data_IF_150305964078
#
_entry.id   IF_150305964078
#
_cell.length_a   1.000
_cell.length_b   1.000
_cell.length_c   1.000
_cell.angle_alpha   90.00
_cell.angle_beta   90.00
_cell.angle_gamma   90.00
#
_symmetry.space_group_name_H-M   'P 1'
#
loop_
_entity.id
_entity.type
_entity.pdbx_description
1 polymer ?
#
# COMPACT_ATOMS: atom_id res chain seq x y z
N UNK A 1 -59.95 -27.43 -13.28
CA UNK A 1 -58.80 -28.64 -13.62
C UNK A 1 -58.18 -28.05 -14.47
N UNK A 2 -56.55 -27.48 -14.09
CA UNK A 2 -55.69 -26.85 -15.11
C UNK A 2 -54.65 -28.12 -14.81
N UNK A 3 -54.29 -28.57 -16.12
CA UNK A 3 -53.35 -29.74 -15.63
C UNK A 3 -51.43 -29.08 -15.52
N UNK A 4 -51.15 -30.01 -14.50
CA UNK A 4 -50.11 -29.57 -13.52
C UNK A 4 -49.09 -29.69 -15.23
N UNK A 5 -47.51 -29.15 -15.34
CA UNK A 5 -46.89 -29.09 -16.40
C UNK A 5 -45.98 -29.98 -15.88
N UNK A 6 -46.03 -31.64 -16.67
CA UNK A 6 -44.72 -32.59 -16.84
C UNK A 6 -43.18 -32.37 -16.38
N UNK A 7 -42.72 -33.16 -15.47
CA UNK A 7 -41.09 -32.17 -15.27
C UNK A 7 -40.29 -33.50 -16.38
N UNK A 8 -40.20 -32.80 -17.18
CA UNK A 8 -38.70 -33.46 -18.16
C UNK A 8 -37.67 -32.93 -17.56
N UNK A 9 -37.02 -34.60 -17.26
CA UNK A 9 -35.65 -34.44 -16.20
C UNK A 9 -34.61 -34.13 -17.06
N UNK A 10 -34.55 -33.94 -18.49
CA UNK A 10 -33.89 -34.02 -19.66
C UNK A 10 -33.20 -32.60 -19.89
N UNK A 11 -34.00 -31.29 -19.56
CA UNK A 11 -33.84 -30.44 -19.88
C UNK A 11 -33.53 -29.50 -18.29
N UNK A 12 -32.31 -29.50 -18.28
CA UNK A 12 -31.12 -28.74 -17.51
C UNK A 12 -32.53 -27.49 -16.71
N UNK A 13 -31.52 -27.67 -15.56
CA UNK A 13 -31.70 -26.09 -14.39
C UNK A 13 -31.48 -25.04 -15.68
N UNK A 14 -32.23 -23.85 -15.28
CA UNK A 14 -32.58 -22.16 -15.53
C UNK A 14 -30.67 -21.96 -15.91
N UNK A 15 -30.67 -21.77 -17.41
CA UNK A 15 -29.11 -21.48 -17.75
C UNK A 15 -29.20 -19.77 -17.39
N UNK A 16 -28.33 -19.89 -16.11
CA UNK A 16 -28.23 -18.35 -15.64
C UNK A 16 -27.45 -17.51 -16.85
N UNK A 17 -28.08 -16.20 -17.33
CA UNK A 17 -27.44 -15.89 -18.85
C UNK A 17 -25.86 -16.09 -18.94
N UNK A 18 -24.89 -16.04 -19.72
CA UNK A 18 -24.01 -16.24 -20.20
C UNK A 18 -22.86 -15.95 -19.40
N UNK A 19 -22.54 -15.85 -18.48
CA UNK A 19 -21.19 -15.19 -18.22
C UNK A 19 -20.12 -15.93 -19.18
N UNK A 20 -19.70 -14.88 -20.23
CA UNK A 20 -18.77 -15.01 -21.60
C UNK A 20 -17.43 -15.33 -20.88
N UNK A 21 -17.29 -16.94 -20.33
CA UNK A 21 -16.12 -16.72 -19.40
C UNK A 21 -14.86 -17.72 -20.40
N UNK A 22 -14.65 -17.40 -21.54
CA UNK A 22 -13.27 -17.52 -22.16
C UNK A 22 -12.21 -17.20 -21.33
N UNK A 23 -11.19 -17.76 -21.06
CA UNK A 23 -10.07 -17.81 -20.30
C UNK A 23 -9.55 -16.15 -20.97
N UNK A 24 -9.41 -16.44 -22.02
CA UNK A 24 -8.45 -14.32 -22.55
C UNK A 24 -9.07 -13.52 -21.49
N UNK A 25 -10.69 -13.40 -22.28
CA UNK A 25 -11.19 -12.43 -22.09
C UNK A 25 -11.43 -12.10 -20.51
N UNK A 26 -10.93 -13.17 -19.75
CA UNK A 26 -11.09 -13.17 -18.09
C UNK A 26 -9.67 -12.77 -17.57
N UNK A 27 -8.57 -12.96 -18.72
CA UNK A 27 -7.39 -12.64 -18.00
C UNK A 27 -7.34 -11.02 -18.29
N UNK A 28 -7.64 -10.95 -19.69
CA UNK A 28 -7.58 -9.18 -20.04
C UNK A 28 -8.13 -8.30 -18.80
N UNK A 29 -9.28 -9.03 -18.85
CA UNK A 29 -10.38 -8.14 -17.26
C UNK A 29 -9.00 -8.13 -16.17
N UNK A 30 -8.22 -8.90 -16.07
CA UNK A 30 -7.16 -8.88 -14.52
C UNK A 30 -5.78 -7.69 -15.21
N UNK A 31 -5.86 -7.92 -16.12
CA UNK A 31 -4.86 -6.82 -16.28
C UNK A 31 -5.01 -5.36 -16.54
N UNK A 32 -6.29 -5.32 -17.08
CA UNK A 32 -6.62 -4.28 -16.83
C UNK A 32 -7.29 -3.52 -15.91
N UNK A 33 -7.49 -4.04 -14.35
CA UNK A 33 -7.81 -4.06 -13.37
C UNK A 33 -6.30 -3.77 -12.93
N UNK A 34 -5.25 -4.93 -12.80
CA UNK A 34 -3.91 -4.10 -12.33
C UNK A 34 -3.29 -2.61 -12.75
N UNK A 35 -3.76 -2.67 -14.16
CA UNK A 35 -3.40 -1.07 -14.69
C UNK A 35 -3.79 -0.26 -13.67
N UNK A 36 -5.21 -0.25 -13.75
CA UNK A 36 -6.22 0.37 -13.21
C UNK A 36 -5.44 1.10 -11.94
N UNK A 37 -5.27 -0.55 -11.20
CA UNK A 37 -4.51 -0.34 -9.68
C UNK A 37 -3.26 0.32 -9.74
N UNK A 38 -1.90 -0.03 -11.08
CA UNK A 38 -0.92 0.76 -11.22
C UNK A 38 -1.55 2.21 -11.15
N UNK A 39 -2.33 3.08 -12.14
CA UNK A 39 -2.43 4.37 -12.06
C UNK A 39 -2.47 4.95 -10.72
N UNK A 40 -3.48 4.19 -10.00
CA UNK A 40 -4.36 4.59 -8.87
C UNK A 40 -2.64 4.92 -7.70
N UNK A 41 -1.92 4.06 -7.61
CA UNK A 41 -0.89 3.62 -6.52
C UNK A 41 0.52 4.57 -7.17
N UNK A 42 0.71 4.86 -8.79
CA UNK A 42 1.31 5.93 -9.44
C UNK A 42 1.00 7.25 -9.10
N UNK A 43 -0.28 7.19 -8.74
CA UNK A 43 -0.78 8.88 -8.30
C UNK A 43 -0.13 9.00 -6.81
N UNK A 44 0.27 8.19 -6.11
CA UNK A 44 0.51 7.97 -4.77
C UNK A 44 1.71 7.93 -4.39
N UNK A 45 2.64 7.49 -5.55
CA UNK A 45 4.04 6.64 -5.16
C UNK A 45 5.11 8.42 -6.24
N UNK A 46 4.34 9.08 -6.94
CA UNK A 46 4.77 10.67 -7.56
C UNK A 46 4.51 11.68 -6.54
N UNK A 47 3.97 11.63 -5.81
CA UNK A 47 3.61 12.55 -4.40
C UNK A 47 4.20 12.31 -3.49
N UNK A 48 4.97 11.41 -3.02
CA UNK A 48 5.88 10.30 -2.06
C UNK A 48 6.86 11.16 -1.66
N UNK A 49 7.70 11.64 -3.06
CA UNK A 49 9.01 12.39 -2.64
C UNK A 49 8.74 14.48 -2.82
N UNK A 50 7.55 14.38 -3.69
CA UNK A 50 7.31 15.86 -3.91
C UNK A 50 6.39 16.65 -2.62
N UNK A 51 5.75 15.60 -1.61
CA UNK A 51 5.28 16.46 -1.03
C UNK A 51 5.96 16.67 0.09
N UNK A 52 6.97 16.15 0.41
CA UNK A 52 7.91 16.69 1.37
C UNK A 52 8.79 17.79 1.02
N UNK A 53 8.93 17.47 -0.03
CA UNK A 53 10.04 18.69 -0.55
C UNK A 53 9.16 20.36 -1.09
N UNK A 54 7.76 19.91 -1.37
CA UNK A 54 6.92 21.09 -1.58
C UNK A 54 6.58 21.87 -0.54
N UNK A 55 6.47 20.76 1.02
CA UNK A 55 6.14 21.94 2.12
C UNK A 55 7.55 22.16 3.04
N UNK A 56 8.51 21.70 2.51
CA UNK A 56 9.94 22.31 3.33
C UNK A 56 10.72 23.01 2.57
N UNK A 57 10.74 23.53 1.50
CA UNK A 57 11.31 23.93 0.41
C UNK A 57 10.35 25.49 -0.15
N UNK A 58 9.15 24.94 -0.64
CA UNK A 58 7.93 25.77 -1.08
C UNK A 58 7.53 27.17 0.15
N UNK A 59 6.45 25.80 1.01
CA UNK A 59 5.93 26.18 2.37
C UNK A 59 6.96 26.86 3.53
N UNK A 60 8.10 26.12 3.31
CA UNK A 60 8.66 26.88 4.80
C UNK A 60 8.28 25.89 5.79
N UNK A 61 7.89 24.93 5.86
CA UNK A 61 7.41 24.52 6.91
C UNK A 61 8.60 23.24 7.57
N UNK A 62 8.51 23.03 8.75
CA UNK A 62 9.37 21.77 9.15
C UNK A 62 9.38 20.09 8.90
N UNK A 63 9.97 19.33 8.91
CA UNK A 63 9.61 17.88 8.76
C UNK A 63 8.65 17.60 9.28
N UNK A 64 8.51 17.22 10.40
CA UNK A 64 7.39 17.51 11.27
C UNK A 64 5.80 17.32 10.09
N UNK A 65 5.60 18.86 9.42
CA UNK A 65 4.55 18.71 8.89
C UNK A 65 4.82 18.33 7.28
N UNK A 66 5.89 18.06 7.08
CA UNK A 66 6.43 17.44 5.58
C UNK A 66 5.91 15.72 5.75
N UNK A 67 6.88 15.40 6.84
CA UNK A 67 5.79 13.70 7.05
C UNK A 67 4.38 14.18 7.25
N UNK A 68 3.65 14.73 8.21
CA UNK A 68 2.63 14.62 8.10
C UNK A 68 1.66 14.79 6.87
N UNK A 69 1.82 15.62 6.02
CA UNK A 69 2.18 15.74 4.63
C UNK A 69 1.54 14.39 4.06
N UNK A 70 2.43 13.62 3.89
CA UNK A 70 2.36 11.83 3.44
C UNK A 70 1.68 11.16 4.61
N UNK A 71 1.70 10.86 5.40
CA UNK A 71 1.52 10.53 6.32
C UNK A 71 -0.16 10.29 6.43
N UNK A 72 -0.98 11.51 6.13
CA UNK A 72 -2.00 11.90 6.02
C UNK A 72 -3.10 11.17 5.30
N UNK A 73 -2.91 10.50 3.89
CA UNK A 73 -3.31 9.78 2.80
C UNK A 73 -3.23 8.45 4.05
N UNK A 74 -2.36 8.00 4.40
CA UNK A 74 -2.37 6.53 5.28
C UNK A 74 -3.51 6.51 6.15
N UNK A 75 -3.17 7.71 6.87
CA UNK A 75 -4.02 7.69 8.86
C UNK A 75 -5.96 7.54 7.78
N UNK A 76 -6.07 8.58 6.70
CA UNK A 76 -7.19 8.32 5.99
C UNK A 76 -7.81 6.72 5.46
N UNK A 77 -6.26 6.18 4.70
CA UNK A 77 -6.69 4.66 4.24
C UNK A 77 -6.86 3.79 5.57
N UNK A 78 -6.63 3.82 6.56
CA UNK A 78 -6.83 3.24 7.73
C UNK A 78 -8.05 3.30 8.42
N UNK A 79 -8.35 4.28 8.84
CA UNK A 79 -9.65 4.61 8.82
C UNK A 79 -11.05 4.66 8.37
N UNK A 80 -10.65 4.52 7.08
CA UNK A 80 -11.78 4.00 5.83
C UNK A 80 -11.72 2.63 5.59
N UNK A 81 -10.85 1.87 6.10
CA UNK A 81 -10.85 0.71 5.47
C UNK A 81 -11.82 -0.27 6.09
N UNK A 82 -12.59 -0.55 7.03
CA UNK A 82 -13.84 -1.19 7.16
C UNK A 82 -14.72 -0.49 6.44
N UNK A 83 -14.91 0.58 6.04
CA UNK A 83 -16.42 1.15 5.41
C UNK A 83 -16.14 0.61 4.01
N UNK A 84 -14.91 1.09 3.87
CA UNK A 84 -14.13 0.48 1.97
C UNK A 84 -15.05 -1.02 1.96
N UNK A 85 -14.73 -1.72 3.06
CA UNK A 85 -14.86 -3.16 2.60
C UNK A 85 -16.72 -3.47 3.12
N UNK A 86 -17.16 -3.14 3.79
CA UNK A 86 -18.62 -2.80 4.01
C UNK A 86 -19.34 -2.26 2.54
N UNK A 87 -18.80 -1.41 1.99
CA UNK A 87 -19.27 -0.76 0.73
C UNK A 87 -19.26 -2.02 -0.07
N UNK A 88 -17.83 -2.52 -0.41
CA UNK A 88 -17.86 -3.13 -1.34
C UNK A 88 -18.74 -4.60 -1.21
N UNK A 89 -18.80 -5.18 0.03
CA UNK A 89 -19.83 -6.38 -0.08
C UNK A 89 -21.31 -6.00 0.01
N UNK A 90 -21.76 -4.53 0.32
CA UNK A 90 -23.18 -4.26 0.09
C UNK A 90 -23.08 -3.94 -1.43
N UNK A 91 -22.49 -2.77 -1.94
CA UNK A 91 -22.52 -1.78 -3.02
C UNK A 91 -22.06 -2.44 -4.38
N UNK A 92 -20.89 -3.65 -4.19
CA UNK A 92 -20.32 -4.06 -5.47
C UNK A 92 -19.20 -3.80 -5.43
N UNK A 93 -18.52 -4.37 -5.81
CA UNK A 93 -16.60 -4.09 -6.48
C UNK A 93 -16.75 -2.45 -7.33
N UNK A 94 -17.37 -2.69 -8.46
CA UNK A 94 -16.98 -1.94 -9.50
C UNK A 94 -17.63 -0.65 -9.05
N UNK A 95 -19.02 -0.18 -8.44
CA UNK A 95 -18.96 0.66 -7.57
C UNK A 95 -18.10 1.65 -6.94
N UNK A 96 -17.75 0.76 -5.83
CA UNK A 96 -16.60 1.15 -5.03
C UNK A 96 -15.31 1.70 -5.84
N UNK A 97 -14.78 0.71 -6.92
CA UNK A 97 -13.33 1.19 -7.53
C UNK A 97 -13.82 2.77 -7.84
N UNK A 98 -15.12 3.02 -9.10
CA UNK A 98 -15.53 4.20 -9.75
C UNK A 98 -15.33 5.06 -8.74
N UNK A 99 -15.91 5.32 -7.59
CA UNK A 99 -15.69 6.19 -6.24
C UNK A 99 -14.71 6.55 -5.90
N UNK A 100 -14.01 5.41 -5.60
CA UNK A 100 -12.67 5.39 -5.19
C UNK A 100 -11.55 6.39 -6.37
N UNK A 101 -11.48 5.96 -7.57
CA UNK A 101 -11.14 6.79 -8.59
C UNK A 101 -11.47 8.13 -8.55
N UNK A 102 -13.04 7.99 -8.09
CA UNK A 102 -13.16 9.57 -8.60
C UNK A 102 -12.73 10.73 -7.40
N UNK A 103 -12.90 10.00 -5.78
CA UNK A 103 -11.75 10.41 -5.00
C UNK A 103 -10.44 10.99 -4.71
N UNK A 104 -9.66 9.65 -5.62
CA UNK A 104 -8.41 10.15 -6.24
C UNK A 104 -8.13 11.84 -6.98
N UNK A 105 -9.07 11.61 -8.17
CA UNK A 105 -9.06 12.49 -8.87
C UNK A 105 -9.47 13.84 -7.76
N UNK A 106 -10.50 13.94 -7.13
CA UNK A 106 -10.47 15.03 -6.41
C UNK A 106 -9.68 15.44 -5.58
N UNK A 107 -8.86 14.35 -4.75
CA UNK A 107 -7.71 15.00 -3.98
C UNK A 107 -6.75 15.13 -4.67
N UNK A 108 -6.04 14.81 -5.80
CA UNK A 108 -5.34 15.40 -6.69
C UNK A 108 -5.66 17.05 -6.96
N UNK A 109 -6.66 16.80 -7.60
CA UNK A 109 -7.04 18.32 -7.71
C UNK A 109 -6.97 19.40 -6.55
N UNK A 110 -7.56 18.92 -5.43
CA UNK A 110 -7.51 19.79 -4.33
C UNK A 110 -5.55 19.73 -4.09
N UNK A 111 -5.27 18.57 -4.02
CA UNK A 111 -3.90 18.56 -3.72
C UNK A 111 -3.40 20.08 -4.94
N UNK A 112 -3.34 20.03 -5.70
CA UNK A 112 -3.20 20.86 -6.98
C UNK A 112 -3.19 22.58 -6.38
N UNK A 113 -4.99 22.62 -6.05
CA UNK A 113 -5.27 23.87 -5.73
C UNK A 113 -4.20 24.58 -4.65
N UNK A 114 -3.83 23.66 -3.98
CA UNK A 114 -2.57 23.75 -2.62
C UNK A 114 -1.60 23.99 -3.36
N UNK A 115 -0.87 23.58 -4.56
CA UNK A 115 0.26 24.07 -5.25
C UNK A 115 0.12 25.41 -5.88
N UNK A 116 -0.95 25.87 -6.23
CA UNK A 116 -1.14 27.34 -6.66
C UNK A 116 -1.70 28.71 -5.38
N UNK A 117 -1.75 28.45 -4.09
CA UNK A 117 -1.85 28.98 -3.20
C UNK A 117 -0.90 30.01 -2.89
N UNK A 118 0.47 29.46 -3.17
CA UNK A 118 1.50 30.24 -2.53
C UNK A 118 1.74 31.37 -3.56
N UNK A 119 0.94 31.10 -5.07
CA UNK A 119 1.41 32.53 -5.65
C UNK A 119 0.16 33.76 -5.56
N UNK A 120 -0.67 33.33 -4.39
CA UNK A 120 -1.83 34.56 -4.20
C UNK A 120 -1.26 35.14 -3.01
N UNK A 121 -1.26 36.31 -2.89
CA UNK A 121 -0.49 37.31 -1.99
C UNK A 121 -1.18 37.35 -0.65
N UNK A 122 -2.35 36.28 -0.68
CA UNK A 122 -3.76 36.83 0.59
C UNK A 122 -3.27 35.46 1.28
N UNK A 123 -2.97 34.10 0.60
CA UNK A 123 -2.65 32.33 1.09
C UNK A 123 -1.33 32.73 1.92
N UNK A 124 -1.32 32.22 3.16
CA UNK A 124 -0.54 31.93 4.16
C UNK A 124 -0.05 30.49 3.55
N UNK A 125 1.46 30.13 4.14
CA UNK A 125 1.60 28.67 4.06
C UNK A 125 0.81 27.57 4.63
N UNK A 126 0.16 28.26 5.76
CA UNK A 126 -0.59 27.06 6.63
C UNK A 126 -1.97 26.79 5.70
N UNK A 127 -2.58 27.77 4.93
CA UNK A 127 -3.32 27.75 4.13
C UNK A 127 -3.40 26.62 2.74
N UNK A 128 -2.18 26.69 2.27
CA UNK A 128 -1.25 25.74 1.16
C UNK A 128 -1.70 24.53 1.98
N UNK A 129 -0.88 24.15 3.61
CA UNK A 129 -0.70 23.07 3.73
C UNK A 129 -2.31 22.47 4.28
N UNK A 130 -3.02 23.13 5.08
CA UNK A 130 -4.55 22.80 5.08
C UNK A 130 -5.03 21.79 3.72
N UNK A 131 -4.89 22.81 2.58
CA UNK A 131 -5.62 22.29 1.31
C UNK A 131 -4.83 21.02 1.03
N UNK A 132 -3.90 21.32 1.17
CA UNK A 132 -2.67 20.02 0.53
C UNK A 132 -3.02 18.40 1.75
N UNK A 133 -3.23 18.52 2.86
CA UNK A 133 -3.81 17.56 3.92
C UNK A 133 -5.19 17.16 3.24
N UNK A 134 -6.04 18.25 3.26
CA UNK A 134 -7.77 17.78 2.48
C UNK A 134 -7.56 16.83 1.17
N UNK A 135 -6.38 17.47 0.45
CA UNK A 135 -6.28 16.63 -0.57
C UNK A 135 -5.94 15.14 -0.42
N UNK A 136 -5.05 15.02 0.59
CA UNK A 136 -4.31 14.21 0.81
C UNK A 136 -5.57 12.88 1.94
N UNK A 137 -6.15 13.28 2.40
CA UNK A 137 -7.39 12.61 2.95
C UNK A 137 -8.18 12.13 1.80
N UNK A 138 -8.61 12.95 1.01
CA UNK A 138 -9.13 11.95 0.05
C UNK A 138 -8.67 11.24 -1.18
N UNK A 139 -7.62 11.04 -1.01
CA UNK A 139 -6.50 10.28 -1.64
C UNK A 139 -6.22 9.20 -0.98
N UNK A 140 -6.27 9.05 0.61
CA UNK A 140 -6.50 7.66 1.34
C UNK A 140 -7.99 7.56 1.12
N UNK A 141 -8.83 7.97 1.54
CA UNK A 141 -10.14 7.53 1.04
C UNK A 141 -10.67 6.85 0.00
N UNK A 142 -10.15 6.96 -1.38
CA UNK A 142 -9.85 6.85 -2.06
C UNK A 142 -9.34 5.39 -2.51
N UNK A 143 -8.13 5.50 -1.82
CA UNK A 143 -7.09 3.93 -1.79
C UNK A 143 -8.19 3.08 -1.15
N UNK A 144 -8.53 3.32 -0.19
CA UNK A 144 -9.20 1.86 0.67
C UNK A 144 -10.19 1.44 -0.60
N UNK A 145 -11.06 2.25 -0.76
CA UNK A 145 -12.20 2.12 -2.44
C UNK A 145 -11.35 1.07 -2.96
N UNK A 146 -10.38 1.68 -3.61
CA UNK A 146 -10.06 1.03 -4.96
C UNK A 146 -9.29 -0.28 -4.49
N UNK A 147 -8.43 -0.18 -4.01
CA UNK A 147 -7.64 -1.39 -3.21
C UNK A 147 -8.58 -2.63 -2.75
N UNK A 148 -9.22 -2.37 -1.71
CA UNK A 148 -10.33 -3.46 -1.20
C UNK A 148 -11.48 -3.87 -2.27
N UNK A 149 -11.99 -2.69 -3.33
CA UNK A 149 -12.67 -2.99 -4.49
C UNK A 149 -12.19 -3.66 -5.67
N UNK A 150 -10.75 -3.66 -6.28
CA UNK A 150 -9.81 -4.55 -7.36
C UNK A 150 -9.69 -5.44 -6.73
N UNK A 151 -8.89 -5.82 -5.52
CA UNK A 151 -8.89 -7.49 -5.00
C UNK A 151 -10.35 -8.15 -5.26
N UNK A 152 -11.16 -7.48 -4.82
CA UNK A 152 -12.47 -8.13 -4.69
C UNK A 152 -13.42 -8.59 -6.19
N UNK A 153 -13.20 -7.72 -7.14
CA UNK A 153 -13.34 -7.33 -8.47
C UNK A 153 -12.93 -9.36 -9.29
N UNK A 154 -11.63 -8.46 -9.20
CA UNK A 154 -10.37 -9.35 -9.57
C UNK A 154 -10.66 -11.08 -9.42
N UNK A 155 -10.59 -11.65 -7.91
CA UNK A 155 -11.18 -12.84 -7.49
C UNK A 155 -13.15 -13.00 -7.79
N UNK A 156 -13.27 -12.03 -7.83
CA UNK A 156 -14.89 -12.46 -8.54
C UNK A 156 -14.82 -12.60 -9.84
N UNK A 157 -13.96 -12.14 -10.84
CA UNK A 157 -13.79 -12.52 -12.16
C UNK A 157 -13.41 -13.85 -12.77
N UNK A 158 -12.02 -14.36 -11.71
CA UNK A 158 -11.18 -15.57 -11.88
C UNK A 158 -12.11 -16.94 -10.85
N UNK A 159 -12.64 -16.79 -10.15
CA UNK A 159 -13.24 -17.40 -8.38
C UNK A 159 -11.54 -17.37 -7.57
N UNK A 160 -12.57 -17.75 -6.54
CA UNK A 160 -11.75 -18.05 -4.68
C UNK A 160 -10.34 -18.98 -5.32
N UNK A 161 -10.14 -19.83 -5.70
CA UNK A 161 -8.87 -20.95 -6.19
C UNK A 161 -8.28 -19.88 -6.91
N UNK A 162 -8.24 -18.63 -7.60
CA UNK A 162 -7.04 -18.22 -8.64
C UNK A 162 -7.03 -16.73 -8.03
N UNK A 163 -7.44 -16.81 -6.78
CA UNK A 163 -7.43 -15.19 -5.32
C UNK A 163 -5.65 -14.98 -5.52
N UNK A 164 -4.46 -16.26 -5.29
CA UNK A 164 -3.28 -15.82 -5.59
C UNK A 164 -2.95 -15.23 -6.94
N UNK A 165 -3.39 -15.56 -8.26
CA UNK A 165 -2.74 -14.94 -8.88
C UNK A 165 -3.21 -13.28 -9.27
N UNK A 166 -4.46 -12.78 -8.37
CA UNK A 166 -5.10 -11.36 -8.08
C UNK A 166 -4.28 -10.79 -7.41
N UNK A 167 -3.55 -11.45 -5.74
CA UNK A 167 -3.26 -10.91 -5.50
C UNK A 167 -1.45 -10.37 -5.71
N UNK A 168 -1.00 -11.04 -6.83
CA UNK A 168 0.16 -11.32 -7.25
C UNK A 168 0.49 -10.29 -8.31
N UNK A 169 -0.85 -10.09 -8.83
CA UNK A 169 -0.97 -8.82 -9.59
C UNK A 169 -1.00 -7.59 -9.21
N UNK A 170 -1.96 -7.53 -8.30
CA UNK A 170 -2.06 -6.08 -7.68
C UNK A 170 -0.57 -5.92 -6.46
N UNK A 171 -0.09 -6.88 -6.13
CA UNK A 171 1.42 -6.78 -5.79
C UNK A 171 2.44 -6.10 -6.14
N UNK A 172 2.78 -6.65 -8.13
CA UNK A 172 3.42 -6.29 -8.89
C UNK A 172 2.84 -4.72 -9.48
N UNK A 173 1.41 -4.29 -9.48
CA UNK A 173 1.11 -3.01 -9.86
C UNK A 173 1.33 -1.85 -8.75
N UNK A 174 1.27 -2.41 -7.47
CA UNK A 174 1.60 -1.44 -6.72
C UNK A 174 2.78 -1.30 -6.38
N UNK A 175 3.64 -2.01 -5.84
CA UNK A 175 4.65 -1.56 -6.36
C UNK A 175 5.97 -1.73 -6.99
N UNK A 176 5.76 -1.96 -8.41
CA UNK A 176 5.91 -1.41 -9.84
C UNK A 176 5.30 -0.21 -9.94
N UNK A 177 4.28 0.44 -9.52
CA UNK A 177 3.72 2.04 -9.71
C UNK A 177 4.83 2.89 -8.48
N UNK A 178 5.17 2.36 -7.04
CA UNK A 178 6.37 2.62 -6.42
C UNK A 178 8.10 2.86 -7.10
N UNK A 179 8.28 1.97 -7.59
CA UNK A 179 9.30 2.05 -8.45
C UNK A 179 9.35 3.38 -9.16
N UNK A 180 8.40 3.25 -10.00
CA UNK A 180 8.51 4.20 -11.40
C UNK A 180 7.84 5.55 -10.50
N UNK A 181 7.32 6.23 -9.22
CA UNK A 181 6.54 7.12 -8.94
C UNK A 181 7.89 7.91 -8.55
N UNK A 182 8.63 7.41 -7.92
CA UNK A 182 9.63 8.47 -7.25
C UNK A 182 10.64 9.47 -8.35
N UNK A 183 11.56 8.50 -9.27
CA UNK A 183 11.67 9.75 -10.48
C UNK A 183 10.98 10.45 -10.91
N UNK A 184 9.69 9.88 -11.40
CA UNK A 184 8.85 10.79 -12.30
C UNK A 184 8.43 11.58 -11.31
N UNK A 185 8.08 11.80 -10.03
CA UNK A 185 7.17 12.65 -9.57
C UNK A 185 8.68 13.74 -9.34
N UNK A 186 9.70 13.58 -9.28
CA UNK A 186 10.89 14.79 -9.20
C UNK A 186 10.99 15.58 -10.37
N UNK A 187 11.23 14.20 -11.62
CA UNK A 187 11.33 14.74 -12.84
C UNK A 187 9.57 16.06 -13.65
N UNK A 188 8.07 15.38 -12.95
CA UNK A 188 7.64 16.75 -13.05
C UNK A 188 7.66 17.69 -11.80
N UNK A 189 8.32 17.46 -11.16
CA UNK A 189 7.73 18.51 -9.83
C UNK A 189 9.24 19.50 -10.65
N UNK A 190 10.40 19.28 -11.21
CA UNK A 190 11.83 20.16 -11.55
C UNK A 190 10.75 20.53 -13.29
N UNK A 191 9.94 19.99 -13.96
CA UNK A 191 9.32 20.66 -15.41
C UNK A 191 8.23 21.68 -15.35
N UNK A 192 7.41 20.97 -14.35
CA UNK A 192 5.73 22.03 -14.76
C UNK A 192 5.60 22.20 -13.25
N UNK A 193 6.48 21.88 -12.09
CA UNK A 193 6.45 22.43 -10.70
C UNK A 193 5.14 21.23 -9.91
N UNK A 194 4.92 21.53 -8.56
CA UNK A 194 4.37 21.11 -7.66
C UNK A 194 2.62 20.76 -8.14
N UNK A 195 1.96 22.14 -8.27
CA UNK A 195 0.75 22.07 -9.13
C UNK A 195 0.57 21.11 -10.12
N UNK A 196 1.52 21.29 -11.08
CA UNK A 196 1.80 20.46 -12.40
C UNK A 196 1.65 19.02 -12.13
N UNK A 197 2.21 18.83 -10.96
CA UNK A 197 2.49 17.39 -11.33
C UNK A 197 1.47 16.99 -9.87
N UNK A 198 0.67 17.49 -9.17
CA UNK A 198 -0.72 17.24 -9.17
C UNK A 198 -1.28 16.99 -9.91
N UNK A 199 -1.43 17.69 -11.47
CA UNK A 199 -2.67 18.03 -12.10
C UNK A 199 -2.28 16.35 -12.70
N UNK A 200 -0.65 15.78 -13.28
CA UNK A 200 -0.81 14.61 -13.71
C UNK A 200 -0.96 13.29 -12.81
N UNK A 201 -0.65 13.71 -11.36
CA UNK A 201 -1.33 12.75 -10.74
C UNK A 201 -3.15 12.53 -10.27
N UNK A 202 -3.78 13.23 -11.14
CA UNK A 202 -5.63 13.48 -10.95
C UNK A 202 -5.74 12.96 -12.46
N UNK A 203 -4.93 13.13 -13.19
CA UNK A 203 -4.92 12.75 -14.84
C UNK A 203 -5.25 11.13 -14.87
N UNK A 204 -3.80 10.91 -13.86
CA UNK A 204 -3.73 8.93 -13.61
C UNK A 204 -5.45 8.20 -13.30
N UNK A 205 -5.54 8.34 -12.36
CA UNK A 205 -7.00 7.55 -12.31
C UNK A 205 -8.26 8.00 -12.62
N UNK A 206 -8.14 9.52 -13.05
CA UNK A 206 -9.37 9.76 -14.60
C UNK A 206 -9.47 8.51 -15.80
N UNK A 207 -8.33 8.81 -16.54
CA UNK A 207 -8.14 7.23 -17.33
C UNK A 207 -8.32 5.99 -16.59
N UNK A 208 -8.15 5.46 -15.60
CA UNK A 208 -8.40 4.78 -15.01
C UNK A 208 -10.09 4.57 -14.69
N UNK A 209 -10.67 5.38 -14.51
CA UNK A 209 -11.82 5.85 -14.23
C UNK A 209 -13.05 5.24 -15.60
N UNK A 210 -11.81 5.96 -17.03
CA UNK A 210 -12.49 5.61 -18.49
C UNK A 210 -12.62 4.44 -18.41
N UNK A 211 -11.19 3.52 -18.20
CA UNK A 211 -11.50 2.45 -18.44
C UNK A 211 -12.24 1.38 -17.97
N UNK A 212 -12.13 1.21 -16.79
CA UNK A 212 -13.40 0.98 -16.23
C UNK A 212 -15.29 0.81 -16.74
N UNK A 213 -15.59 1.57 -17.65
CA UNK A 213 -16.96 2.35 -17.81
C UNK A 213 -17.30 0.63 -18.63
N UNK A 214 -16.27 0.46 -19.45
CA UNK A 214 -16.67 -0.92 -20.34
C UNK A 214 -17.26 -2.09 -19.81
N UNK A 215 -16.14 -2.44 -18.77
CA UNK A 215 -15.99 -3.59 -17.51
C UNK A 215 -17.58 -3.88 -17.00
N UNK A 216 -17.90 -5.14 -17.08
CA UNK A 216 -19.05 -5.49 -16.48
C UNK A 216 -18.04 -5.79 -14.82
N UNK A 217 -19.25 -5.39 -13.78
CA UNK A 217 -19.44 -5.41 -12.29
C UNK A 217 -19.54 -7.10 -12.06
N UNK A 218 -19.24 -7.66 -10.95
CA UNK A 218 -19.14 -8.60 -10.38
C UNK A 218 -20.59 -8.35 -9.00
N UNK A 219 -21.41 -9.38 -9.02
CA UNK A 219 -22.48 -8.92 -8.03
C UNK A 219 -21.72 -9.04 -6.46
N UNK A 220 -22.81 -7.92 -5.90
CA UNK A 220 -22.31 -7.54 -4.69
C UNK A 220 -22.91 -9.08 -3.71
N UNK A 221 -22.54 -9.12 -2.62
CA UNK A 221 -22.96 -10.02 -1.72
C UNK A 221 -23.56 -9.55 -0.21
N UNK A 222 -24.84 -9.09 -0.33
CA UNK A 222 -25.51 -8.31 1.11
C UNK A 222 -25.89 -9.39 1.99
N UNK A 223 -25.55 -8.79 3.12
CA UNK A 223 -25.54 -9.78 4.40
C UNK A 223 -24.37 -10.16 4.49
N UNK A 224 -23.44 -10.23 4.20
CA UNK A 224 -22.12 -11.11 5.05
C UNK A 224 -21.39 -9.96 6.05
N UNK A 225 -22.54 -9.81 7.29
CA UNK A 225 -21.57 -9.34 8.47
C UNK A 225 -19.98 -9.82 8.99
N UNK A 226 -19.33 -8.74 8.88
CA UNK A 226 -17.84 -9.07 9.13
C UNK A 226 -17.28 -8.89 10.66
N UNK A 227 -17.27 -9.82 11.58
CA UNK A 227 -17.25 -9.69 12.61
C UNK A 227 -16.02 -8.37 13.11
N UNK A 228 -16.14 -7.90 14.21
CA UNK A 228 -15.44 -6.52 14.35
C UNK A 228 -13.65 -7.13 14.55
N UNK A 229 -13.32 -5.98 14.22
CA UNK A 229 -11.85 -6.51 13.98
C UNK A 229 -11.01 -6.65 15.35
N UNK A 230 -11.53 -5.99 16.84
CA UNK A 230 -11.26 -6.28 18.10
C UNK A 230 -11.57 -7.82 18.34
N UNK A 231 -12.38 -8.65 18.02
CA UNK A 231 -12.85 -10.40 18.23
C UNK A 231 -11.53 -10.89 17.75
N UNK A 232 -10.42 -10.33 16.49
CA UNK A 232 -9.20 -11.29 16.01
C UNK A 232 -7.97 -10.44 16.58
N UNK A 233 -7.98 -9.18 17.39
CA UNK A 233 -6.63 -8.40 17.34
C UNK A 233 -5.74 -9.33 18.41
N UNK A 234 -6.60 -9.75 19.64
CA UNK A 234 -5.58 -10.43 20.89
C UNK A 234 -4.70 -12.08 20.24
N UNK A 235 -5.08 -12.15 18.69
CA UNK A 235 -4.33 -13.27 18.76
C UNK A 235 -3.23 -13.02 17.41
N UNK A 236 -3.77 -11.35 17.09
CA UNK A 236 -2.82 -11.14 15.60
C UNK A 236 -2.04 -10.22 16.00
N UNK A 237 -2.03 -9.80 17.30
CA UNK A 237 -1.36 -8.34 17.95
C UNK A 237 0.15 -8.35 17.47
N UNK A 238 1.21 -9.40 17.62
CA UNK A 238 2.55 -9.48 17.38
C UNK A 238 2.76 -9.66 16.00
N UNK A 239 2.37 -10.09 15.21
CA UNK A 239 2.46 -10.39 13.55
C UNK A 239 1.96 -8.93 13.15
N UNK A 240 0.88 -8.38 14.07
CA UNK A 240 0.72 -6.85 13.19
C UNK A 240 1.65 -6.41 13.99
N UNK A 241 2.45 -6.26 15.07
CA UNK A 241 3.91 -5.24 15.33
C UNK A 241 4.86 -5.64 14.76
N UNK A 242 5.28 -6.62 14.26
CA UNK A 242 6.35 -6.84 13.54
C UNK A 242 6.16 -6.36 11.63
N UNK A 243 4.85 -6.39 11.40
CA UNK A 243 4.75 -5.28 10.16
C UNK A 243 4.77 -4.28 10.40
N UNK A 244 4.05 -3.60 11.44
CA UNK A 244 4.38 -2.71 11.75
C UNK A 244 5.56 -1.82 11.81
N UNK A 245 6.68 -2.75 12.57
CA UNK A 245 7.99 -2.05 12.53
C UNK A 245 8.74 -2.40 11.04
N UNK A 246 8.43 -3.27 10.32
CA UNK A 246 8.86 -3.74 9.24
C UNK A 246 8.32 -1.88 8.18
N UNK A 247 7.09 -1.84 8.28
CA UNK A 247 6.63 -0.71 7.62
C UNK A 247 6.72 0.75 7.97
N UNK A 248 8.01 1.38 9.04
CA UNK A 248 8.87 1.72 9.07
C UNK A 248 9.93 2.12 8.32
N UNK A 249 10.60 1.67 7.36
CA UNK A 249 11.90 1.55 6.72
C UNK A 249 11.02 1.95 5.63
N UNK A 250 10.00 1.23 4.99
CA UNK A 250 9.42 1.88 3.87
C UNK A 250 9.19 3.15 3.58
N UNK A 251 8.04 3.71 4.86
CA UNK A 251 7.44 5.19 5.18
C UNK A 251 8.81 6.36 5.43
N UNK A 252 9.92 5.77 5.72
CA UNK A 252 11.67 6.30 5.86
C UNK A 252 11.97 6.92 4.51
N UNK A 253 12.01 6.10 3.85
CA UNK A 253 12.34 5.73 2.28
C UNK A 253 11.56 6.96 1.45
N UNK A 254 10.09 6.33 1.54
CA UNK A 254 9.34 7.04 0.77
C UNK A 254 8.93 8.74 1.21
N UNK A 255 9.12 8.78 2.33
CA UNK A 255 8.56 10.10 2.91
C UNK A 255 10.48 11.15 2.98
N UNK A 256 11.44 11.15 3.38
CA UNK A 256 12.52 11.22 3.88
C UNK A 256 14.32 10.90 3.19
N UNK A 257 14.26 10.11 1.62
CA UNK A 257 15.55 9.64 0.90
C UNK A 257 14.91 11.18 0.00
N UNK A 258 14.62 11.37 -0.20
CA UNK A 258 14.78 12.82 -1.28
C UNK A 258 14.86 13.87 -0.45
N UNK A 259 14.52 14.20 0.22
CA UNK A 259 15.31 15.33 1.49
C UNK A 259 16.63 15.17 2.24
N UNK A 260 16.87 14.09 2.24
CA UNK A 260 18.16 13.44 3.00
C UNK A 260 19.37 14.15 1.55
N UNK A 261 18.79 12.94 0.01
CA UNK A 261 19.69 13.44 -0.84
C UNK A 261 19.89 15.14 -1.62
N UNK A 262 18.56 15.81 -1.23
CA UNK A 262 18.60 16.93 -1.56
C UNK A 262 19.36 17.55 -0.88
N UNK A 263 19.14 17.84 0.46
CA UNK A 263 20.39 17.94 1.76
C UNK A 263 21.74 18.26 1.38
N UNK A 264 22.37 16.59 1.19
CA UNK A 264 23.76 16.69 1.10
C UNK A 264 24.07 16.61 -0.47
N UNK A 265 23.22 17.49 -1.02
CA UNK A 265 23.27 18.14 -2.36
C UNK A 265 23.38 16.97 -3.63
N UNK A 266 23.14 15.57 -3.14
CA UNK A 266 23.37 14.08 -4.16
C UNK A 266 23.12 14.06 -4.74
N UNK A 267 23.35 13.80 -6.48
CA UNK A 267 22.34 13.51 -7.61
C UNK A 267 21.50 12.42 -7.70
N UNK A 268 20.52 12.62 -8.13
CA UNK A 268 19.41 11.26 -8.42
C UNK A 268 18.95 10.75 -6.80
N UNK A 269 18.24 11.95 -6.83
CA UNK A 269 16.92 11.96 -5.41
C UNK A 269 15.90 10.95 -5.42
N UNK A 270 15.36 10.88 -7.05
CA UNK A 270 14.35 10.16 -7.47
C UNK A 270 14.38 8.80 -7.42
N UNK A 271 15.73 8.36 -7.68
CA UNK A 271 15.60 6.81 -7.50
C UNK A 271 15.92 5.72 -6.53
N UNK A 272 15.90 6.45 -5.07
CA UNK A 272 15.55 5.88 -3.84
C UNK A 272 14.18 5.19 -3.84
N UNK A 273 13.50 5.70 -4.60
CA UNK A 273 11.71 4.22 -4.56
C UNK A 273 11.83 3.77 -5.63
N UNK A 274 12.59 3.81 -6.24
CA UNK A 274 13.00 2.90 -7.54
C UNK A 274 13.94 2.01 -7.23
N UNK A 275 15.00 1.97 -6.63
CA UNK A 275 15.88 1.06 -6.22
C UNK A 275 15.32 0.04 -4.87
N UNK A 276 14.37 0.53 -3.97
CA UNK A 276 13.23 0.07 -3.28
C UNK A 276 12.51 -0.94 -3.71
N UNK A 277 11.55 -0.26 -5.43
CA UNK A 277 10.75 -0.96 -5.67
C UNK A 277 11.58 -2.69 -6.55
N UNK A 278 12.89 -2.14 -6.61
CA UNK A 278 13.32 -3.12 -7.62
C UNK A 278 13.58 -4.42 -6.93
N UNK A 279 14.22 -4.01 -5.86
CA UNK A 279 14.62 -4.99 -4.60
C UNK A 279 13.36 -5.43 -4.39
N UNK A 280 12.43 -5.26 -3.85
CA UNK A 280 11.22 -5.30 -3.10
C UNK A 280 10.30 -6.58 -4.51
N UNK A 281 10.37 -5.86 -5.73
CA UNK A 281 10.26 -7.10 -7.15
C UNK A 281 10.76 -8.12 -7.30
N UNK A 282 11.75 -7.81 -7.15
CA UNK A 282 13.18 -9.11 -7.29
C UNK A 282 12.59 -10.53 -6.29
N UNK A 283 12.83 -9.76 -4.98
CA UNK A 283 12.80 -10.74 -4.28
C UNK A 283 11.26 -11.44 -4.30
N UNK A 284 9.97 -10.57 -4.55
CA UNK A 284 8.91 -11.03 -4.45
C UNK A 284 8.61 -12.11 -5.24
N UNK A 285 9.01 -11.91 -6.69
CA UNK A 285 9.26 -13.14 -7.69
C UNK A 285 10.26 -14.53 -7.38
N UNK A 286 11.40 -13.97 -7.10
CA UNK A 286 12.71 -15.29 -6.99
C UNK A 286 12.16 -15.81 -5.71
N UNK A 287 11.67 -15.33 -4.83
CA UNK A 287 11.57 -15.99 -3.07
C UNK A 287 10.08 -16.18 -2.83
N UNK A 288 9.50 -15.78 -3.44
CA UNK A 288 7.73 -15.10 -3.17
C UNK A 288 7.35 -16.72 -2.06
N UNK A 289 7.72 -17.93 -2.66
CA UNK A 289 7.63 -19.22 -2.28
C UNK A 289 7.80 -19.99 -1.10
N UNK A 290 9.02 -18.53 -0.29
CA UNK A 290 9.64 -19.60 0.71
C UNK A 290 8.49 -19.46 2.13
N UNK A 291 7.77 -18.58 2.03
CA UNK A 291 7.21 -18.51 3.87
C UNK A 291 6.26 -20.29 3.43
N UNK A 292 5.57 -20.72 2.68
CA UNK A 292 4.96 -21.86 2.46
C UNK A 292 5.69 -22.62 2.45
N UNK A 293 7.51 -22.85 2.31
CA UNK A 293 8.23 -23.72 2.16
C UNK A 293 8.97 -24.35 3.80
N UNK A 294 9.29 -23.00 4.13
CA UNK A 294 9.89 -23.10 5.36
C UNK A 294 9.46 -22.28 6.37
N UNK A 295 8.39 -21.86 6.47
CA UNK A 295 6.89 -20.83 7.37
C UNK A 295 7.39 -19.93 7.12
N UNK A 296 6.48 -18.92 7.63
CA UNK A 296 6.46 -17.20 7.95
C UNK A 296 7.28 -16.92 8.91
N UNK A 297 7.58 -17.34 10.00
CA UNK A 297 8.96 -16.69 10.92
C UNK A 297 10.11 -16.79 10.52
N UNK A 298 10.92 -17.82 10.06
CA UNK A 298 12.08 -18.05 9.38
C UNK A 298 12.48 -16.78 8.34
N UNK A 299 11.68 -16.84 7.66
CA UNK A 299 11.38 -15.63 6.51
C UNK A 299 11.19 -14.48 6.82
N UNK A 300 10.33 -14.17 7.93
CA UNK A 300 9.99 -12.75 8.44
C UNK A 300 11.58 -12.17 8.73
N UNK A 301 12.14 -13.26 9.82
CA UNK A 301 13.24 -13.12 10.43
C UNK A 301 14.40 -12.75 9.37
N UNK A 302 14.70 -13.85 8.67
CA UNK A 302 15.50 -12.88 7.01
C UNK A 302 15.28 -11.86 6.66
N UNK A 303 14.06 -11.43 6.34
CA UNK A 303 13.60 -10.08 5.70
C UNK A 303 13.81 -9.02 6.78
N UNK A 304 13.50 -9.11 7.80
CA UNK A 304 13.84 -7.81 8.71
C UNK A 304 15.51 -8.34 9.08
N UNK A 305 16.23 -8.41 9.04
CA UNK A 305 17.42 -8.25 9.14
C UNK A 305 18.23 -8.29 7.84
N UNK A 306 17.68 -8.36 6.72
CA UNK A 306 18.33 -7.48 4.95
C UNK A 306 17.59 -6.27 5.10
N UNK A 307 16.85 -5.93 5.92
CA UNK A 307 15.95 -4.75 6.19
C UNK A 307 16.94 -3.60 6.70
N UNK A 308 17.05 -4.20 8.12
CA UNK A 308 17.96 -3.43 9.28
C UNK A 308 19.05 -2.93 8.73
N UNK A 309 19.46 -3.60 7.91
CA UNK A 309 21.05 -3.68 7.29
C UNK A 309 20.89 -2.49 5.97
N UNK A 310 19.81 -2.81 5.06
CA UNK A 310 19.20 -1.60 3.98
C UNK A 310 19.41 -0.46 4.57
N UNK A 311 18.33 -0.57 5.77
CA UNK A 311 18.33 0.88 6.33
C UNK A 311 19.60 1.64 7.09
N UNK A 312 20.45 0.73 7.95
CA UNK A 312 21.55 1.21 8.16
C UNK A 312 22.75 1.86 7.26
N UNK A 313 22.52 0.86 6.09
CA UNK A 313 23.46 1.44 5.13
C UNK A 313 22.61 3.11 4.59
N UNK A 314 21.89 2.91 4.45
CA UNK A 314 21.29 4.58 4.18
C UNK A 314 21.36 6.08 5.32
N UNK A 315 21.71 5.32 6.94
CA UNK A 315 22.20 6.05 7.81
C UNK A 315 23.37 6.31 7.53
N UNK A 316 24.60 5.51 6.91
CA UNK A 316 25.84 5.84 7.44
C UNK A 316 26.84 6.36 5.82
N UNK A 317 25.39 6.68 4.75
CA UNK A 317 26.39 6.60 3.84
C UNK A 317 26.63 7.68 3.65
N UNK A 318 28.11 7.97 2.73
CA UNK A 318 28.83 9.09 2.53
C UNK A 318 28.87 9.55 1.10
N UNK A 319 27.92 8.79 0.55
CA UNK A 319 27.97 9.09 -1.38
C UNK A 319 26.35 8.45 -1.41
N UNK A 320 26.07 8.60 -2.83
CA UNK A 320 24.57 8.59 -3.49
C UNK A 320 24.57 6.98 -3.47
N UNK A 321 25.58 6.11 -3.90
CA UNK A 321 25.64 5.10 -4.80
C UNK A 321 25.37 4.07 -3.55
N UNK A 322 26.19 4.16 -2.06
CA UNK A 322 25.74 3.42 -1.10
C UNK A 322 24.35 3.30 0.00
N UNK A 323 23.72 5.22 -0.23
CA UNK A 323 22.43 5.34 -0.12
C UNK A 323 21.38 4.42 -1.12
N UNK A 324 21.45 4.32 -2.19
CA UNK A 324 20.93 4.13 -3.20
C UNK A 324 20.78 2.48 -2.79
N UNK A 325 22.41 1.93 -2.85
CA UNK A 325 22.12 0.38 -1.81
C UNK A 325 21.40 -0.19 -1.21
N UNK A 326 21.46 0.82 0.34
CA UNK A 326 20.41 0.88 0.98
C UNK A 326 19.26 0.68 1.29
N UNK A 327 18.88 1.47 0.09
CA UNK A 327 17.18 1.98 -0.28
C UNK A 327 16.98 0.28 -1.08
N UNK A 328 17.87 0.02 -1.88
CA UNK A 328 17.10 -1.30 -2.54
C UNK A 328 17.54 -2.56 -1.47
N UNK A 329 18.66 -2.53 -0.61
CA UNK A 329 18.56 -3.56 0.25
C UNK A 329 17.08 -3.60 1.29
N UNK A 330 16.77 -2.27 1.75
CA UNK A 330 15.46 -2.34 2.35
C UNK A 330 14.91 -2.83 1.43
N UNK A 331 14.32 -2.58 0.24
CA UNK A 331 13.13 -2.98 -0.39
C UNK A 331 13.14 -4.56 -0.55
N UNK A 332 14.31 -5.48 -0.96
CA UNK A 332 14.52 -7.03 -0.31
C UNK A 332 14.09 -7.10 0.59
N UNK A 333 14.34 -6.60 2.16
CA UNK A 333 13.92 -6.86 3.06
C UNK A 333 12.54 -6.77 3.00
N UNK A 334 12.24 -5.18 3.01
CA UNK A 334 10.53 -5.63 3.48
C UNK A 334 9.55 -6.29 2.39
N UNK A 335 9.78 -7.04 1.40
CA UNK A 335 8.95 -7.54 0.21
C UNK A 335 8.31 -8.57 1.11
N UNK A 336 8.74 -9.59 1.74
CA UNK A 336 8.11 -11.16 1.77
C UNK A 336 7.79 -10.60 3.63
N UNK A 337 8.12 -10.34 4.54
CA UNK A 337 7.61 -10.03 5.92
C UNK A 337 5.68 -9.95 6.11
N UNK A 338 5.01 -8.92 5.67
CA UNK A 338 4.05 -9.25 4.88
C UNK A 338 3.35 -10.75 4.21
N UNK A 339 3.50 -11.10 3.24
CA UNK A 339 2.89 -12.38 3.32
C UNK A 339 3.47 -13.37 4.20
N UNK A 340 4.53 -13.32 4.98
CA UNK A 340 5.26 -14.62 5.90
C UNK A 340 4.43 -14.35 7.14
N UNK A 341 3.91 -12.96 7.26
CA UNK A 341 3.70 -12.71 8.97
C UNK A 341 1.72 -12.98 8.60
N UNK A 342 1.36 -12.48 7.15
CA UNK A 342 0.18 -13.05 6.92
C UNK A 342 -0.25 -14.22 6.78
N UNK A 343 0.77 -15.36 6.62
CA UNK A 343 0.65 -16.86 6.47
C UNK A 343 0.12 -17.36 8.10
N UNK A 344 1.03 -16.38 8.69
CA UNK A 344 0.86 -17.22 10.37
C UNK A 344 -0.16 -17.01 10.87
N UNK A 345 -0.65 -15.24 10.57
CA UNK A 345 -2.01 -14.71 10.89
C UNK A 345 -3.75 -15.74 10.42
N UNK A 346 -3.55 -16.43 9.20
CA UNK A 346 -4.15 -17.20 8.33
C UNK A 346 -4.51 -18.11 9.45
N UNK A 347 -2.91 -19.02 9.97
CA UNK A 347 -3.44 -19.92 11.11
C UNK A 347 -3.35 -20.31 11.82
N UNK A 348 -3.59 -19.20 12.58
CA UNK A 348 -3.57 -18.80 14.23
C UNK A 348 -5.40 -18.36 14.20
N UNK A 349 -5.98 -18.28 13.54
CA UNK A 349 -7.79 -18.15 13.30
C UNK A 349 -8.82 -19.06 12.28
N UNK A 350 -9.56 -19.31 12.95
CA UNK A 350 -10.82 -19.90 12.36
C UNK A 350 -11.30 -19.43 10.76
N UNK A 351 -11.37 -20.57 10.16
CA UNK A 351 -11.73 -19.98 8.34
C UNK A 351 -12.70 -18.79 8.19
N UNK A 352 -13.67 -18.65 9.24
CA UNK A 352 -14.16 -17.37 9.02
C UNK A 352 -13.98 -16.27 8.96
N UNK A 353 -13.19 -15.94 10.16
CA UNK A 353 -12.59 -15.32 10.28
C UNK A 353 -11.31 -14.99 9.87
N UNK A 354 -10.21 -15.49 8.87
CA UNK A 354 -9.02 -15.30 8.04
C UNK A 354 -9.34 -13.95 7.47
N UNK A 355 -10.56 -13.22 6.52
CA UNK A 355 -10.46 -12.14 6.25
C UNK A 355 -10.90 -10.91 6.77
N UNK A 356 -10.96 -11.19 8.12
CA UNK A 356 -11.03 -10.17 9.13
C UNK A 356 -10.14 -10.07 9.88
N UNK A 357 -8.90 -11.12 10.16
CA UNK A 357 -7.87 -11.23 10.66
C UNK A 357 -6.58 -10.35 9.71
N UNK A 358 -6.87 -10.81 8.35
CA UNK A 358 -5.88 -10.12 7.33
C UNK A 358 -6.15 -8.67 6.95
N UNK A 359 -7.31 -8.15 7.28
CA UNK A 359 -7.92 -6.79 7.21
C UNK A 359 -7.16 -6.06 8.44
N UNK A 360 -7.23 -6.55 9.90
CA UNK A 360 -7.04 -5.56 10.76
C UNK A 360 -5.40 -5.99 10.65
N UNK A 361 -4.56 -7.02 10.72
CA UNK A 361 -3.40 -7.45 9.81
C UNK A 361 -2.97 -6.14 9.06
N UNK A 362 -3.63 -5.99 7.92
CA UNK A 362 -3.04 -4.37 6.89
C UNK A 362 -3.11 -3.17 7.69
N UNK A 363 -4.16 -3.11 8.61
CA UNK A 363 -4.12 -2.08 9.17
C UNK A 363 -3.15 -1.62 10.77
N UNK A 364 -2.48 -2.97 10.63
CA UNK A 364 -0.99 -2.38 11.45
C UNK A 364 0.17 -1.63 10.51
N UNK A 365 0.21 -2.38 9.43
CA UNK A 365 0.80 -1.56 8.43
C UNK A 365 0.32 -0.06 8.24
N UNK A 366 -0.64 0.40 7.84
CA UNK A 366 -1.23 1.17 7.66
C UNK A 366 -0.23 2.31 8.94
N UNK A 367 -0.59 1.89 10.31
CA UNK A 367 -0.33 2.60 10.67
C UNK A 367 0.73 3.45 11.14
N UNK A 368 1.63 2.41 10.95
CA UNK A 368 3.32 2.14 10.71
C UNK A 368 3.17 2.77 9.52
N UNK A 369 2.94 3.19 8.28
CA UNK A 369 3.00 4.69 7.12
C UNK A 369 2.42 5.89 7.64
N UNK A 370 1.40 5.97 7.80
CA UNK A 370 0.15 7.26 9.08
C UNK A 370 1.28 7.51 9.65
N UNK A 371 1.92 6.94 10.83
CA UNK A 371 2.52 8.01 12.14
C UNK A 371 4.22 8.10 11.79
N UNK A 372 4.77 7.16 11.29
CA UNK A 372 6.38 7.46 10.84
C UNK A 372 6.32 8.95 10.44
N UNK A 373 5.44 8.92 9.31
CA UNK A 373 6.13 10.07 8.87
C UNK A 373 6.31 11.79 9.64
N UNK A 374 5.17 11.95 10.54
CA UNK A 374 5.39 13.33 11.62
C UNK A 374 6.46 12.99 12.73
N UNK A 375 6.47 11.42 12.92
CA UNK A 375 7.16 11.39 13.70
C UNK A 375 8.98 11.47 13.67
N UNK A 376 9.18 10.43 12.15
CA UNK A 376 10.77 10.54 11.34
C UNK A 376 10.84 12.05 11.41
N UNK A 377 9.76 13.04 10.65
CA UNK A 377 9.86 14.36 10.99
C UNK A 377 10.64 14.98 12.15
N UNK A 378 9.97 14.44 13.22
CA UNK A 378 10.24 15.44 14.50
C UNK A 378 12.17 15.03 14.88
N UNK A 379 12.10 13.78 14.78
CA UNK A 379 13.42 12.96 14.62
C UNK A 379 14.33 13.92 13.53
N UNK A 380 14.19 14.17 12.25
CA UNK A 380 15.00 14.84 11.00
C UNK A 380 15.13 16.03 11.66
N UNK A 381 14.05 16.67 12.02
CA UNK A 381 14.33 18.25 13.01
C UNK A 381 15.23 18.42 13.99
N UNK A 382 15.52 17.21 14.76
CA UNK A 382 16.20 17.50 15.93
C UNK A 382 17.73 16.84 15.74
N UNK A 383 17.71 15.75 14.86
CA UNK A 383 19.33 15.09 14.46
C UNK A 383 19.43 14.91 13.11
N UNK A 384 18.96 15.45 12.43
CA UNK A 384 19.67 15.58 10.84
C UNK A 384 18.40 14.26 10.18
N UNK A 385 18.49 14.35 8.95
CA UNK A 385 17.82 13.02 8.29
C UNK A 385 18.07 11.61 8.22
N UNK A 386 19.52 11.35 8.35
CA UNK A 386 20.28 10.16 8.97
C UNK A 386 19.38 9.71 9.97
N UNK A 387 19.53 10.45 11.29
CA UNK A 387 18.70 9.67 12.39
C UNK A 387 17.30 9.09 12.03
N UNK A 388 16.25 9.16 10.58
CA UNK A 388 15.32 8.73 10.36
C UNK A 388 15.24 7.51 9.74
N UNK A 389 16.64 7.02 8.84
CA UNK A 389 16.88 5.46 8.20
C UNK A 389 17.68 4.91 9.72
N UNK A 390 18.24 5.44 11.12
CA UNK A 390 18.88 4.90 12.34
C UNK A 390 17.38 3.85 12.76
N UNK A 391 16.15 5.41 12.46
CA UNK A 391 14.93 4.99 13.34
C UNK A 391 14.72 3.34 12.59
N UNK A 392 14.52 3.31 11.28
CA UNK A 392 14.04 2.04 10.33
C UNK A 392 14.84 1.09 10.71
N UNK A 393 16.20 1.06 10.82
CA UNK A 393 17.02 0.19 11.10
C UNK A 393 16.44 -0.44 12.89
N UNK A 394 16.56 0.34 13.43
CA UNK A 394 16.09 -0.07 15.24
C UNK A 394 15.05 -0.39 14.94
N UNK A 395 13.88 -0.07 14.02
CA UNK A 395 12.30 -0.79 14.45
C UNK A 395 12.40 -1.99 13.55
N UNK A 396 13.51 -2.60 12.32
CA UNK A 396 13.59 -3.68 11.71
C UNK A 396 14.63 -4.22 12.92
N UNK A 397 15.10 -4.13 12.93
CA UNK A 397 15.44 -5.09 14.44
C UNK A 397 15.03 -5.68 15.44
N UNK A 398 14.19 -4.77 16.25
CA UNK A 398 13.12 -5.19 17.13
C UNK A 398 12.15 -6.10 16.42
N UNK A 399 11.66 -5.92 15.21
CA UNK A 399 11.21 -6.51 14.79
C UNK A 399 11.33 -7.84 14.49
N UNK A 400 12.40 -8.04 13.84
CA UNK A 400 13.76 -9.25 14.19
C UNK A 400 13.61 -9.88 15.69
N UNK A 401 13.80 -9.18 16.65
CA UNK A 401 13.73 -9.68 17.65
C UNK A 401 12.44 -10.13 18.72
N UNK A 402 11.44 -9.75 18.03
CA UNK A 402 9.64 -10.06 18.04
C UNK A 402 9.65 -11.13 17.45
N UNK A 403 10.24 -11.35 16.14
CA UNK A 403 9.79 -12.81 15.28
C UNK A 403 10.73 -14.14 15.99
N UNK A 404 12.12 -13.53 16.23
CA UNK A 404 12.57 -14.52 17.04
C UNK A 404 11.96 -15.52 18.43
N UNK A 405 11.39 -14.43 19.13
CA UNK A 405 10.52 -14.63 20.67
C UNK A 405 9.70 -14.99 20.19
N UNK A 406 8.70 -15.13 18.97
CA UNK A 406 7.68 -15.90 18.78
C UNK A 406 8.34 -17.03 18.07
N UNK A 407 9.04 -17.09 17.73
CA UNK A 407 9.38 -19.09 16.84
C UNK A 407 10.02 -19.47 18.08
N UNK A 408 10.79 -18.73 19.46
CA UNK A 408 11.14 -19.75 20.58
C UNK A 408 9.97 -20.21 21.40
N UNK A 409 9.16 -19.26 21.35
CA UNK A 409 7.92 -19.50 22.18
C UNK A 409 6.85 -20.59 21.63
N UNK A 410 6.96 -20.78 20.32
CA UNK A 410 6.01 -22.22 19.30
C UNK A 410 6.73 -23.11 19.69
N UNK A 411 8.02 -22.93 18.89
CA UNK A 411 9.16 -24.49 19.79
C UNK A 411 9.05 -25.26 21.12
N UNK A 412 9.07 -24.51 22.39
CA UNK A 412 8.78 -24.67 23.14
C UNK A 412 7.39 -24.94 23.98
N UNK A 413 6.32 -24.66 23.32
CA UNK A 413 5.16 -24.72 23.29
C UNK A 413 4.61 -26.48 22.43
N UNK A 414 5.83 -26.84 21.80
CA UNK A 414 5.68 -28.12 20.72
C UNK A 414 6.22 -29.25 21.75
N UNK A 415 5.31 -30.67 21.74
CA UNK A 415 5.68 -31.46 22.89
C UNK A 415 7.14 -32.06 22.06
N UNK A 416 7.84 -32.48 22.73
CA UNK A 416 9.17 -33.10 22.40
C UNK A 416 8.42 -34.47 21.50
N UNK A 417 9.79 -34.44 20.27
CA UNK A 417 9.71 -35.72 19.33
C UNK A 417 9.69 -36.97 19.83
N UNK A 418 8.15 -37.71 19.79
CA UNK A 418 8.54 -38.65 20.82
C UNK A 418 9.58 -40.23 20.23
#
# INVERSE_FOLDING_TARGET
>A
MRPQPTYDPARGQPQNPSHDTSPDRSQARLFVLAAILFLSYLCVAISLPVTPLFVTQTLGLGNFWAGLGVGSAFLATILTRSFAGNFVDGGGAKPAVARGLALYIAGGLVSLGAGLLPHLPWAGPWAAFAVLVAGRLLIGLGESLVGVGVIAWGIGIVGPQRSGKVLALVGAALYGAFAAGGPLGLLLLDGIGFAGTMAVGALLPALGLLAIRPMAGVAAHPGAKRPPFRSVLGRIWLHGAVVSLQGIGFAAIGAFFSLHFVHESWPFAGLGLTAFGVGFVLVRFAFGHLPDRIGGLPVAMGSLAVEAVGQLLVWSAGDPTLALAGAFLTGLGCSLVFPAMGREVVHLVQPHLRATALGAFAAFQDVAYGLTGPVAGLLADRAGYGSVFLLGGAAAAVGFLTAVHMRRTLVAASPPPA
#
